data_IF_779532262055
#
_entry.id   IF_779532262055
#
_cell.length_a   1.000
_cell.length_b   1.000
_cell.length_c   1.000
_cell.angle_alpha   90.00
_cell.angle_beta   90.00
_cell.angle_gamma   90.00
#
_symmetry.space_group_name_H-M   'P 1'
#
loop_
_entity.id
_entity.type
_entity.pdbx_description
1 polymer ?
#
# COMPACT_ATOMS: atom_id res chain seq x y z
N UNK A 1 -10.05 -24.66 -13.10
CA UNK A 1 -9.25 -24.21 -11.46
C UNK A 1 -9.97 -23.46 -10.72
N UNK A 2 -9.35 -23.74 -9.54
CA UNK A 2 -10.47 -23.00 -8.22
C UNK A 2 -10.76 -21.73 -8.89
N UNK A 3 -11.66 -21.36 -8.46
CA UNK A 3 -12.20 -19.51 -9.08
C UNK A 3 -13.11 -19.03 -7.63
N UNK A 4 -12.72 -18.13 -7.52
CA UNK A 4 -14.08 -16.82 -6.49
C UNK A 4 -14.49 -16.16 -6.89
N UNK A 5 -15.39 -15.25 -7.08
CA UNK A 5 -15.67 -13.98 -7.04
C UNK A 5 -16.42 -12.87 -6.87
N UNK A 6 -15.85 -12.26 -6.57
CA UNK A 6 -15.61 -11.17 -4.91
C UNK A 6 -16.11 -9.86 -5.33
N UNK A 7 -17.05 -9.48 -4.41
CA UNK A 7 -18.00 -7.66 -5.15
C UNK A 7 -16.44 -7.00 -5.53
N UNK A 8 -16.87 -6.12 -6.35
CA UNK A 8 -15.76 -4.91 -6.48
C UNK A 8 -16.72 -3.62 -6.00
N UNK A 9 -15.41 -2.71 -5.11
CA UNK A 9 -16.37 -1.91 -4.28
C UNK A 9 -15.76 -0.44 -5.13
N UNK A 10 -15.15 -0.59 -6.29
CA UNK A 10 -14.56 0.94 -7.30
C UNK A 10 -14.51 2.07 -6.18
N UNK A 11 -13.16 1.64 -5.44
CA UNK A 11 -12.93 2.93 -4.58
C UNK A 11 -12.82 4.27 -4.89
N UNK A 12 -12.11 4.01 -6.45
CA UNK A 12 -11.59 4.94 -7.20
C UNK A 12 -12.95 5.63 -7.97
N UNK A 13 -13.77 5.39 -7.90
CA UNK A 13 -14.74 5.60 -8.53
C UNK A 13 -15.71 5.84 -10.19
N UNK A 14 -14.74 4.87 -10.68
CA UNK A 14 -14.44 4.47 -12.02
C UNK A 14 -15.61 3.93 -12.59
N UNK A 15 -16.86 4.78 -13.81
CA UNK A 15 -18.18 4.46 -13.60
C UNK A 15 -18.21 3.24 -14.97
N UNK A 16 -17.30 2.99 -15.06
CA UNK A 16 -17.01 1.57 -15.72
C UNK A 16 -16.36 0.34 -15.04
N UNK A 17 -16.35 -0.10 -14.00
CA UNK A 17 -15.96 -1.13 -13.21
C UNK A 17 -16.88 -1.76 -12.96
N UNK A 18 -16.29 -2.71 -13.39
CA UNK A 18 -16.93 -4.20 -13.25
C UNK A 18 -18.01 -3.95 -11.56
N UNK A 19 -18.78 -4.58 -11.26
CA UNK A 19 -19.39 -5.05 -10.13
C UNK A 19 -18.71 -6.19 -9.32
N UNK A 20 -17.60 -6.92 -9.77
CA UNK A 20 -17.19 -8.22 -9.23
C UNK A 20 -15.94 -8.95 -10.29
N UNK A 21 -15.01 -8.83 -9.27
CA UNK A 21 -13.64 -9.29 -9.86
C UNK A 21 -13.04 -10.80 -9.43
N UNK A 22 -12.87 -11.66 -10.70
CA UNK A 22 -13.14 -13.31 -10.64
C UNK A 22 -11.34 -13.33 -10.15
N UNK A 23 -10.81 -13.96 -8.91
CA UNK A 23 -10.29 -14.21 -8.23
C UNK A 23 -10.06 -16.04 -8.64
N UNK A 24 -8.22 -16.30 -9.37
CA UNK A 24 -8.15 -18.17 -10.18
C UNK A 24 -7.04 -17.98 -9.82
N UNK A 25 -5.89 -19.10 -9.11
CA UNK A 25 -4.50 -19.34 -8.89
C UNK A 25 -4.50 -19.32 -10.47
N UNK A 26 -3.33 -18.85 -11.16
CA UNK A 26 -2.14 -19.41 -12.45
C UNK A 26 -1.94 -20.11 -12.47
N UNK A 27 -2.16 -21.67 -12.12
CA UNK A 27 -1.80 -23.27 -12.26
C UNK A 27 -1.01 -23.25 -13.65
N UNK A 28 1.00 -23.49 -13.36
CA UNK A 28 1.31 -24.04 -14.07
C UNK A 28 1.84 -23.09 -15.70
N UNK A 29 2.09 -21.94 -14.81
CA UNK A 29 2.58 -20.38 -15.77
C UNK A 29 4.00 -21.01 -16.16
N UNK A 30 5.09 -21.55 -17.16
CA UNK A 30 6.19 -21.64 -17.41
C UNK A 30 6.84 -20.03 -16.78
N UNK A 31 8.22 -20.80 -16.14
CA UNK A 31 8.93 -19.51 -16.10
C UNK A 31 9.48 -19.18 -18.22
N UNK A 32 9.13 -17.86 -18.29
CA UNK A 32 9.21 -17.20 -19.91
C UNK A 32 8.17 -18.02 -20.68
N UNK A 33 7.08 -17.44 -20.42
CA UNK A 33 6.15 -18.29 -20.80
C UNK A 33 4.46 -17.74 -20.43
N UNK A 34 3.85 -18.15 -21.34
CA UNK A 34 2.15 -18.24 -21.21
C UNK A 34 1.39 -19.35 -20.79
N UNK A 35 -0.04 -19.11 -19.79
CA UNK A 35 -0.39 -19.85 -19.57
C UNK A 35 -2.22 -19.44 -20.01
N UNK A 36 -2.83 -20.15 -20.47
CA UNK A 36 -4.21 -19.81 -21.34
C UNK A 36 -5.19 -20.27 -20.24
N UNK A 37 -6.31 -19.11 -19.88
CA UNK A 37 -7.43 -19.92 -19.78
C UNK A 37 -8.50 -19.00 -20.10
N UNK A 38 -9.65 -20.01 -20.30
CA UNK A 38 -11.20 -19.92 -20.18
C UNK A 38 -12.19 -19.53 -19.51
N UNK A 39 -12.37 -18.73 -19.55
CA UNK A 39 -13.37 -17.88 -19.01
C UNK A 39 -14.78 -17.91 -19.61
N UNK A 40 -16.12 -18.39 -19.39
CA UNK A 40 -17.41 -18.36 -19.65
C UNK A 40 -18.57 -18.39 -19.03
N UNK A 41 -19.38 -17.45 -19.30
CA UNK A 41 -20.45 -17.41 -18.61
C UNK A 41 -21.37 -18.71 -18.87
N UNK A 42 -21.90 -19.49 -17.81
CA UNK A 42 -22.67 -20.20 -17.96
C UNK A 42 -24.02 -20.18 -17.30
N UNK A 43 -24.84 -20.44 -18.32
CA UNK A 43 -26.26 -20.02 -18.02
C UNK A 43 -26.85 -21.90 -17.48
N UNK A 44 -27.92 -22.29 -16.44
CA UNK A 44 -28.74 -23.55 -16.11
C UNK A 44 -28.59 -24.42 -17.05
N UNK A 45 -29.20 -24.12 -18.34
CA UNK A 45 -29.63 -24.81 -19.80
C UNK A 45 -28.09 -25.28 -20.56
N UNK A 46 -26.93 -24.57 -19.99
CA UNK A 46 -25.39 -24.91 -20.60
C UNK A 46 -24.99 -25.70 -20.02
N UNK A 47 -25.33 -25.68 -18.36
CA UNK A 47 -24.62 -26.68 -17.59
C UNK A 47 -24.51 -28.49 -17.87
N UNK A 48 -25.78 -28.75 -18.44
CA UNK A 48 -26.40 -30.08 -19.25
C UNK A 48 -25.44 -30.85 -20.35
N UNK A 49 -25.65 -29.84 -21.29
CA UNK A 49 -24.50 -29.87 -22.30
C UNK A 49 -22.95 -29.66 -21.98
N UNK A 50 -22.61 -29.26 -20.91
CA UNK A 50 -21.13 -29.22 -20.49
C UNK A 50 -20.63 -30.15 -19.55
N UNK A 51 -21.49 -31.67 -19.79
CA UNK A 51 -21.10 -32.55 -18.53
C UNK A 51 -20.52 -33.51 -18.79
N UNK A 52 -19.04 -33.01 -19.90
CA UNK A 52 -18.28 -33.80 -20.46
C UNK A 52 -16.75 -32.83 -20.01
N UNK A 53 -16.72 -31.96 -19.10
CA UNK A 53 -15.21 -31.20 -19.25
C UNK A 53 -15.84 -30.49 -18.06
N UNK A 54 -14.44 -30.88 -16.85
CA UNK A 54 -14.69 -30.62 -15.57
C UNK A 54 -14.53 -29.05 -15.20
N UNK A 55 -16.09 -28.36 -15.26
CA UNK A 55 -16.28 -27.13 -14.94
C UNK A 55 -16.03 -26.61 -13.66
N UNK A 56 -15.52 -26.00 -12.96
CA UNK A 56 -15.07 -25.75 -11.89
C UNK A 56 -15.62 -24.08 -11.43
N UNK A 57 -17.27 -24.64 -10.36
CA UNK A 57 -18.02 -23.30 -10.39
C UNK A 57 -16.92 -22.18 -9.57
N UNK A 58 -17.59 -21.21 -9.43
CA UNK A 58 -16.77 -19.97 -8.73
C UNK A 58 -17.68 -20.30 -7.64
N UNK A 59 -17.00 -20.56 -6.55
CA UNK A 59 -17.87 -20.15 -4.97
C UNK A 59 -17.73 -18.78 -4.27
N UNK A 60 -18.86 -18.40 -4.38
CA UNK A 60 -19.73 -16.74 -3.42
C UNK A 60 -18.84 -16.75 -2.05
N UNK A 61 -17.78 -15.31 -2.19
CA UNK A 61 -17.48 -15.01 -1.16
C UNK A 61 -18.38 -14.69 0.45
N UNK A 62 -18.40 -15.05 1.45
CA UNK A 62 -19.24 -14.45 2.39
C UNK A 62 -18.73 -13.35 2.74
N UNK A 63 -19.74 -11.93 2.92
CA UNK A 63 -19.68 -10.83 3.38
C UNK A 63 -19.98 -10.64 4.48
N UNK A 64 -19.08 -10.27 5.47
CA UNK A 64 -19.35 -10.05 7.12
C UNK A 64 -18.61 -8.36 7.45
N UNK A 65 -19.88 -8.03 7.97
CA UNK A 65 -19.63 -6.45 8.65
C UNK A 65 -18.67 -6.63 10.27
N UNK A 66 -17.45 -6.06 10.46
CA UNK A 66 -16.54 -5.95 11.19
C UNK A 66 -17.01 -5.25 12.72
N UNK A 67 -18.22 -4.87 12.21
CA UNK A 67 -18.91 -3.81 13.44
C UNK A 67 -19.69 -4.10 14.64
N UNK A 68 -19.90 -5.71 15.02
CA UNK A 68 -20.95 -6.13 15.90
C UNK A 68 -20.69 -7.01 16.49
N UNK A 69 -20.36 -7.79 16.77
CA UNK A 69 -19.29 -9.09 17.48
C UNK A 69 -18.60 -8.60 18.28
N UNK A 70 -18.75 -9.16 19.71
CA UNK A 70 -18.04 -9.09 21.04
C UNK A 70 -16.41 -9.90 20.62
N UNK A 71 -15.95 -9.92 19.53
CA UNK A 71 -15.03 -10.32 19.01
C UNK A 71 -14.37 -9.46 18.07
N UNK A 72 -13.13 -8.50 19.08
CA UNK A 72 -12.40 -7.81 18.84
C UNK A 72 -11.44 -7.92 17.66
N UNK A 73 -11.47 -9.07 17.23
CA UNK A 73 -10.31 -9.28 16.36
C UNK A 73 -10.99 -10.06 15.19
N UNK A 74 -11.07 -10.14 13.81
CA UNK A 74 -10.98 -10.69 12.90
C UNK A 74 -9.52 -11.75 12.76
N UNK A 75 -9.32 -13.12 12.72
CA UNK A 75 -8.37 -13.63 12.63
C UNK A 75 -8.01 -14.17 10.76
N UNK A 76 -7.23 -14.25 9.76
CA UNK A 76 -6.98 -14.50 8.58
C UNK A 76 -6.07 -15.06 8.45
N UNK A 77 -6.26 -16.79 8.24
CA UNK A 77 -5.12 -17.77 7.70
C UNK A 77 -4.81 -17.83 5.88
N UNK A 78 -3.74 -17.86 5.73
CA UNK A 78 -3.36 -17.95 4.27
C UNK A 78 -2.59 -19.29 4.13
N UNK A 79 -2.41 -20.42 4.98
CA UNK A 79 -2.07 -21.38 5.67
C UNK A 79 -0.34 -21.38 5.44
N UNK A 80 0.37 -20.42 5.26
CA UNK A 80 1.58 -19.58 5.96
C UNK A 80 2.01 -18.08 6.52
N UNK A 81 0.84 -17.76 6.96
CA UNK A 81 0.37 -16.43 7.85
C UNK A 81 -0.53 -15.98 8.36
N UNK A 82 -0.87 -15.88 9.42
CA UNK A 82 -2.54 -15.83 10.19
C UNK A 82 -2.22 -14.25 10.95
N UNK A 83 -2.92 -13.41 9.82
CA UNK A 83 -3.10 -12.04 9.88
C UNK A 83 -4.03 -11.52 10.86
N UNK A 84 -4.08 -11.03 11.79
CA UNK A 84 -5.28 -10.49 12.40
C UNK A 84 -5.70 -8.73 12.53
N UNK A 85 -6.92 -8.67 12.30
CA UNK A 85 -7.12 -7.11 11.78
C UNK A 85 -8.27 -6.65 12.85
N UNK A 86 -8.27 -5.49 13.17
CA UNK A 86 -9.06 -4.96 14.16
C UNK A 86 -9.78 -3.75 13.58
N UNK A 87 -10.84 -3.08 13.17
CA UNK A 87 -11.71 -1.57 12.75
C UNK A 87 -10.90 -2.35 11.06
N UNK A 88 -10.82 -2.97 10.70
CA UNK A 88 -10.83 -3.45 9.39
C UNK A 88 -9.00 -2.69 9.06
N UNK A 89 -8.36 -2.56 10.45
CA UNK A 89 -6.32 -2.56 10.08
C UNK A 89 -6.00 -3.20 10.62
N UNK A 90 -4.35 -3.38 10.21
CA UNK A 90 -3.40 -4.42 10.33
C UNK A 90 -3.61 -4.53 11.97
N UNK A 91 -3.42 -5.68 12.64
CA UNK A 91 -3.03 -5.79 14.11
C UNK A 91 -1.72 -6.63 14.53
N UNK A 92 -1.79 -7.74 13.62
CA UNK A 92 -0.94 -8.75 13.93
C UNK A 92 -0.27 -9.52 12.77
N UNK A 93 0.74 -10.29 12.39
CA UNK A 93 0.97 -11.38 11.83
C UNK A 93 1.68 -12.11 12.78
N UNK A 94 1.36 -13.52 12.07
CA UNK A 94 1.56 -14.96 13.38
C UNK A 94 2.46 -15.67 11.47
N UNK A 95 3.51 -16.29 11.70
CA UNK A 95 4.16 -17.02 10.81
C UNK A 95 3.65 -18.24 11.11
N UNK A 96 3.30 -19.61 10.17
CA UNK A 96 2.50 -20.66 10.50
C UNK A 96 3.57 -21.71 10.28
N UNK A 97 4.39 -21.77 10.64
CA UNK A 97 5.47 -22.77 10.71
C UNK A 97 7.10 -22.66 11.57
N UNK A 98 7.14 -21.35 11.59
CA UNK A 98 8.28 -21.31 13.12
C UNK A 98 7.98 -21.86 14.51
N UNK A 99 8.86 -23.02 14.22
CA UNK A 99 8.55 -23.75 15.69
C UNK A 99 9.32 -23.14 16.86
N UNK A 100 9.54 -21.87 16.75
CA UNK A 100 10.25 -21.06 17.75
C UNK A 100 9.09 -19.78 18.69
N UNK A 101 8.99 -19.85 20.07
CA UNK A 101 8.19 -19.50 20.79
C UNK A 101 7.38 -17.63 20.27
N UNK A 102 7.86 -17.56 19.58
CA UNK A 102 7.71 -15.56 18.70
C UNK A 102 7.27 -15.99 17.84
N UNK A 103 6.01 -16.92 17.10
CA UNK A 103 5.78 -17.03 16.36
C UNK A 103 4.33 -15.85 15.85
N UNK A 104 3.76 -15.56 16.74
CA UNK A 104 2.71 -14.27 16.19
C UNK A 104 3.15 -12.66 17.41
N UNK A 105 3.35 -11.49 16.31
CA UNK A 105 3.96 -10.36 16.19
C UNK A 105 2.79 -8.90 16.21
N UNK A 106 3.01 -8.36 17.75
CA UNK A 106 1.79 -7.29 17.03
C UNK A 106 2.63 -6.33 15.86
N UNK A 107 1.79 -6.31 14.81
CA UNK A 107 1.72 -5.15 13.78
C UNK A 107 0.68 -4.36 13.42
N UNK A 108 0.66 -3.16 13.72
CA UNK A 108 -0.38 -2.15 13.73
C UNK A 108 0.42 -0.79 12.74
N UNK A 109 -0.39 -1.38 12.10
CA UNK A 109 -1.05 -0.47 10.68
C UNK A 109 -1.74 1.10 10.78
N UNK A 110 -0.84 2.39 10.56
CA UNK A 110 -1.58 3.18 11.20
C UNK A 110 -0.84 4.07 9.97
N UNK A 111 -2.60 5.15 9.73
CA UNK A 111 -2.55 6.12 8.42
C UNK A 111 -2.24 7.34 9.10
N UNK A 112 -2.04 8.21 8.63
CA UNK A 112 -1.83 9.53 8.87
C UNK A 112 -0.91 10.64 7.83
N UNK A 113 -1.00 11.39 7.97
CA UNK A 113 -0.29 12.50 7.40
C UNK A 113 0.78 13.70 8.38
N UNK A 114 1.57 14.20 8.17
CA UNK A 114 2.75 15.26 8.32
C UNK A 114 2.28 16.52 8.11
N UNK A 115 1.89 17.87 8.57
CA UNK A 115 1.40 19.19 7.92
C UNK A 115 2.64 19.48 7.40
N UNK A 116 2.34 19.76 5.88
CA UNK A 116 3.37 20.95 4.90
C UNK A 116 3.59 22.03 5.79
N UNK A 117 5.31 21.81 6.04
CA UNK A 117 5.58 23.71 6.09
C UNK A 117 5.07 24.73 5.08
N UNK A 118 5.00 25.96 5.97
CA UNK A 118 4.45 26.78 5.05
C UNK A 118 4.79 28.18 5.84
N UNK A 119 5.22 29.14 5.60
CA UNK A 119 6.26 30.20 6.14
C UNK A 119 5.26 31.15 6.70
N UNK A 120 3.95 31.31 6.05
CA UNK A 120 3.20 32.68 5.94
C UNK A 120 2.14 32.22 7.18
N UNK A 121 2.40 30.76 7.37
CA UNK A 121 1.68 30.06 8.59
C UNK A 121 2.29 29.82 9.94
N UNK A 122 3.70 29.12 9.64
CA UNK A 122 3.93 28.44 10.55
C UNK A 122 5.89 29.17 10.99
N UNK A 123 5.68 29.98 10.28
CA UNK A 123 7.75 30.72 10.42
C UNK A 123 7.40 31.18 11.49
N UNK A 124 8.39 30.64 13.00
CA UNK A 124 8.55 31.36 14.11
C UNK A 124 10.10 32.47 14.09
N UNK A 125 9.66 33.03 12.78
CA UNK A 125 10.90 34.36 12.43
C UNK A 125 10.82 34.26 11.37
N UNK A 126 11.46 35.80 11.00
CA UNK A 126 10.93 35.91 9.50
C UNK A 126 12.02 35.23 8.45
N UNK A 127 13.54 34.92 9.31
CA UNK A 127 14.13 34.24 8.36
C UNK A 127 13.77 32.77 7.98
N UNK A 128 12.68 32.08 9.16
CA UNK A 128 11.96 31.08 8.36
C UNK A 128 11.49 30.73 7.21
N UNK A 129 12.14 31.08 6.06
CA UNK A 129 11.15 31.02 5.32
C UNK A 129 11.40 29.51 3.77
N UNK A 130 12.37 28.96 4.81
CA UNK A 130 11.93 27.57 3.69
C UNK A 130 10.56 26.75 3.88
N UNK A 131 9.39 26.52 2.94
CA UNK A 131 8.86 25.84 2.53
C UNK A 131 8.73 24.19 2.55
N UNK A 132 7.73 23.68 2.88
CA UNK A 132 7.77 22.16 1.63
C UNK A 132 6.73 22.37 0.77
N UNK A 133 7.51 21.44 -0.75
CA UNK A 133 6.96 21.82 -1.69
C UNK A 133 7.38 20.51 -2.73
N UNK A 134 7.40 20.53 -3.82
CA UNK A 134 8.05 19.86 -4.47
C UNK A 134 9.45 18.87 -4.60
N UNK A 135 10.38 19.41 -4.31
CA UNK A 135 11.71 18.89 -3.73
C UNK A 135 12.04 19.04 -2.32
N UNK A 136 11.30 19.61 -1.83
CA UNK A 136 11.32 19.89 -0.24
C UNK A 136 10.77 19.49 0.54
N UNK A 137 10.94 18.09 1.59
CA UNK A 137 9.94 17.85 2.74
C UNK A 137 10.44 18.41 3.78
N UNK A 138 9.40 19.16 4.09
CA UNK A 138 9.37 19.91 5.49
C UNK A 138 8.08 19.62 6.10
N UNK A 139 7.74 19.34 7.53
CA UNK A 139 6.99 19.21 8.25
C UNK A 139 7.01 20.43 9.07
N UNK A 140 5.49 20.68 9.51
CA UNK A 140 5.03 21.95 10.29
C UNK A 140 5.93 22.67 11.90
N UNK A 141 6.17 21.08 11.93
CA UNK A 141 7.42 20.79 13.11
C UNK A 141 8.59 20.21 12.78
N UNK A 142 9.95 20.12 13.20
CA UNK A 142 11.03 19.17 13.49
C UNK A 142 10.72 17.76 13.52
N UNK A 143 9.92 17.74 14.48
CA UNK A 143 9.63 16.79 15.81
C UNK A 143 8.21 16.54 15.42
N UNK A 144 7.48 16.63 14.48
CA UNK A 144 5.76 16.75 14.23
C UNK A 144 5.56 14.78 14.20
N UNK A 145 4.90 15.18 15.64
CA UNK A 145 4.01 13.23 15.53
C UNK A 145 3.13 13.08 14.59
N UNK A 146 3.10 11.77 13.96
CA UNK A 146 2.09 11.78 12.71
C UNK A 146 0.29 12.10 13.45
N UNK A 147 -0.05 12.37 12.43
CA UNK A 147 -1.18 12.95 12.56
C UNK A 147 -2.30 11.89 12.48
N UNK A 148 -2.62 11.08 13.33
CA UNK A 148 -3.28 9.53 13.16
C UNK A 148 -4.20 10.03 12.46
N UNK A 149 -5.08 9.09 11.47
CA UNK A 149 -5.85 8.97 10.95
C UNK A 149 -7.26 7.67 11.35
N UNK A 150 -7.83 8.02 12.56
CA UNK A 150 -8.40 6.55 12.90
C UNK A 150 -9.40 5.99 11.73
N UNK A 151 -9.42 4.22 11.47
CA UNK A 151 -10.48 3.70 10.80
C UNK A 151 -11.84 3.70 11.46
N UNK A 152 -12.64 4.22 10.44
CA UNK A 152 -14.19 4.37 10.34
C UNK A 152 -14.70 2.81 10.56
N UNK A 153 -14.84 2.13 11.72
CA UNK A 153 -15.24 0.80 12.08
C UNK A 153 -16.76 0.72 11.31
N UNK A 154 -17.67 1.94 10.94
CA UNK A 154 -18.80 1.96 10.07
C UNK A 154 -19.07 0.99 9.05
N UNK A 155 -17.37 1.46 8.38
CA UNK A 155 -16.99 1.43 6.81
C UNK A 155 -16.21 0.76 6.60
N UNK A 156 -16.40 -0.51 7.47
CA UNK A 156 -14.79 -2.02 7.66
C UNK A 156 -15.80 -3.00 7.32
N UNK A 157 -15.41 -3.96 6.13
CA UNK A 157 -15.86 -4.99 6.14
C UNK A 157 -14.94 -6.19 5.16
N UNK A 158 -15.21 -7.25 5.44
CA UNK A 158 -15.05 -8.80 4.98
C UNK A 158 -15.26 -9.32 3.70
N UNK A 159 -14.45 -9.33 2.79
CA UNK A 159 -14.73 -10.54 2.05
C UNK A 159 -14.31 -11.99 2.11
N UNK A 160 -14.68 -12.81 2.42
CA UNK A 160 -13.94 -14.30 2.96
C UNK A 160 -14.24 -15.42 1.92
N UNK A 161 -13.05 -16.08 1.40
CA UNK A 161 -13.42 -16.80 0.34
C UNK A 161 -12.28 -18.12 0.65
N UNK A 162 -11.75 -19.03 -0.15
CA UNK A 162 -11.24 -20.24 0.16
C UNK A 162 -9.93 -19.56 -0.65
N UNK A 163 -9.69 -18.55 -1.72
CA UNK A 163 -8.96 -18.29 -2.70
C UNK A 163 -7.96 -16.74 -1.90
N UNK A 164 -8.94 -15.93 -1.65
CA UNK A 164 -8.66 -14.62 -0.99
C UNK A 164 -9.51 -14.02 -0.03
N UNK A 165 -9.07 -13.50 1.43
CA UNK A 165 -9.92 -12.88 1.89
C UNK A 165 -9.42 -11.21 2.03
N UNK A 166 -10.28 -10.74 1.54
CA UNK A 166 -10.20 -8.94 1.43
C UNK A 166 -10.91 -8.26 2.86
N UNK A 167 -9.88 -7.23 3.29
CA UNK A 167 -10.21 -6.76 4.45
C UNK A 167 -10.34 -5.19 3.94
N UNK A 168 -11.93 -5.14 3.71
CA UNK A 168 -11.62 -3.61 3.62
C UNK A 168 -11.81 -2.78 4.72
N UNK A 169 -11.27 -1.39 4.73
CA UNK A 169 -11.72 -0.27 6.03
C UNK A 169 -11.13 1.29 4.89
N UNK A 170 -12.22 2.29 5.86
CA UNK A 170 -11.76 3.50 5.23
C UNK A 170 -11.82 4.22 6.03
N UNK A 171 -10.58 5.46 6.37
CA UNK A 171 -10.33 6.01 7.56
C UNK A 171 -11.01 7.22 7.90
N UNK A 172 -10.75 7.72 8.83
CA UNK A 172 -11.64 9.25 8.90
C UNK A 172 -11.71 10.08 8.18
N UNK A 173 -12.33 11.24 7.61
CA UNK A 173 -12.97 11.53 6.98
C UNK A 173 -12.90 11.23 5.16
N UNK A 174 -12.81 9.87 4.95
CA UNK A 174 -12.92 8.94 4.03
C UNK A 174 -12.57 9.28 2.54
N UNK A 175 -11.15 9.89 2.40
CA UNK A 175 -10.54 10.09 1.43
C UNK A 175 -9.33 9.29 1.39
N UNK A 176 -8.87 8.45 2.33
CA UNK A 176 -7.98 7.30 2.20
C UNK A 176 -9.52 6.14 2.48
N UNK A 177 -9.17 5.10 1.64
CA UNK A 177 -9.76 3.31 1.70
C UNK A 177 -8.31 2.82 1.17
N UNK A 178 -8.46 1.76 1.84
CA UNK A 178 -7.87 0.35 1.87
C UNK A 178 -8.43 -1.16 1.67
N UNK A 179 -7.78 -2.18 1.04
CA UNK A 179 -7.86 -3.46 0.95
C UNK A 179 -6.92 -4.06 1.47
N UNK A 180 -7.00 -4.82 2.76
CA UNK A 180 -5.89 -5.92 3.12
C UNK A 180 -6.00 -6.97 2.51
N UNK A 181 -5.62 -7.66 1.30
CA UNK A 181 -5.45 -9.00 1.08
C UNK A 181 -4.73 -9.86 1.24
N UNK A 182 -5.18 -11.20 2.06
CA UNK A 182 -4.60 -12.19 2.11
C UNK A 182 -5.19 -13.60 1.64
N UNK A 183 -3.88 -13.49 0.35
CA UNK A 183 -4.24 -14.78 -0.65
C UNK A 183 -3.87 -16.05 0.34
N UNK A 184 -4.44 -17.26 0.04
CA UNK A 184 -4.39 -18.08 0.20
C UNK A 184 -2.83 -18.98 -0.24
N UNK A 185 -1.95 -19.52 0.66
CA UNK A 185 -0.91 -20.03 0.31
C UNK A 185 0.49 -18.81 0.29
N UNK A 186 -0.23 -17.53 -0.08
CA UNK A 186 0.64 -16.34 0.38
C UNK A 186 1.48 -16.13 1.76
N UNK A 187 2.43 -15.37 1.19
CA UNK A 187 3.38 -15.70 3.05
C UNK A 187 3.81 -14.06 3.39
N UNK A 188 2.43 -13.12 2.72
CA UNK A 188 2.91 -11.79 2.92
C UNK A 188 1.16 -10.92 3.17
N UNK A 189 1.10 -9.69 3.76
CA UNK A 189 -0.08 -9.26 3.88
C UNK A 189 0.02 -8.23 2.19
N UNK A 190 -0.84 -8.29 1.27
CA UNK A 190 -0.79 -7.04 0.56
C UNK A 190 -2.24 -6.00 0.71
N UNK A 191 -1.36 -4.22 1.16
CA UNK A 191 -2.60 -3.67 1.41
C UNK A 191 -2.25 -2.81 -0.25
N UNK A 192 -3.51 -2.70 -0.50
CA UNK A 192 -3.81 -1.75 -1.86
C UNK A 192 -4.89 -0.48 -0.95
N UNK A 193 -4.36 0.48 -1.37
CA UNK A 193 -5.18 1.94 -1.41
C UNK A 193 -5.28 2.91 -1.96
N UNK A 194 -6.09 3.68 -1.79
CA UNK A 194 -6.83 5.14 -2.54
C UNK A 194 -6.68 6.26 -1.88
N UNK A 195 -5.93 7.17 -2.11
CA UNK A 195 -5.81 8.12 -1.55
C UNK A 195 -6.30 9.40 -2.11
N UNK A 196 -7.05 10.13 -1.52
CA UNK A 196 -7.68 12.08 -2.19
C UNK A 196 -8.89 11.95 -2.84
N UNK A 197 -9.38 12.65 -2.89
CA UNK A 197 -9.04 14.16 -2.95
C UNK A 197 -8.23 14.39 -1.42
N UNK A 198 -7.27 14.91 -1.49
CA UNK A 198 -6.15 15.62 -0.22
C UNK A 198 -6.92 16.65 0.43
N UNK A 199 -8.06 16.83 1.32
CA UNK A 199 -8.41 17.74 1.50
C UNK A 199 -7.79 19.01 2.30
N UNK A 200 -7.97 20.20 1.78
CA UNK A 200 -7.16 21.56 1.53
C UNK A 200 -8.27 22.55 2.34
N UNK A 201 -9.28 22.54 2.55
CA UNK A 201 -9.96 23.11 3.14
C UNK A 201 -9.81 24.01 4.51
N UNK A 202 -8.92 23.30 5.26
CA UNK A 202 -8.09 24.06 6.11
C UNK A 202 -7.19 24.98 6.22
N UNK A 203 -6.67 25.13 4.68
CA UNK A 203 -5.78 25.65 4.31
C UNK A 203 -4.30 25.09 4.66
N UNK A 204 -4.07 24.00 5.25
CA UNK A 204 -2.79 23.81 5.30
C UNK A 204 -2.75 21.94 4.24
N UNK A 205 -1.32 22.27 3.63
CA UNK A 205 -0.48 21.00 2.86
C UNK A 205 -1.01 19.97 3.73
N UNK A 206 -0.80 18.85 3.30
CA UNK A 206 -0.80 17.60 3.54
C UNK A 206 0.57 16.50 2.81
N UNK A 207 0.83 15.81 3.61
CA UNK A 207 1.88 14.80 3.34
C UNK A 207 1.88 13.57 4.03
N UNK A 208 0.93 12.68 3.11
CA UNK A 208 0.05 11.08 3.73
C UNK A 208 0.88 10.00 3.26
N UNK A 209 1.05 9.67 4.72
CA UNK A 209 1.96 8.08 5.27
C UNK A 209 1.26 7.11 5.52
N UNK A 210 1.23 6.02 5.44
CA UNK A 210 1.02 4.73 6.20
C UNK A 210 2.49 4.12 6.61
N UNK A 211 2.38 3.84 8.48
CA UNK A 211 3.33 3.23 8.74
C UNK A 211 2.68 2.30 9.70
N UNK A 212 3.50 1.13 9.56
CA UNK A 212 3.64 -0.01 9.81
C UNK A 212 4.33 -0.44 11.19
N UNK A 213 3.92 -1.15 12.72
CA UNK A 213 5.00 -0.82 13.31
C UNK A 213 4.92 -1.86 14.34
N UNK A 214 5.89 -2.91 14.49
CA UNK A 214 6.33 -3.90 15.38
C UNK A 214 6.85 -3.52 16.10
N UNK A 215 6.27 -3.23 17.79
CA UNK A 215 7.67 -2.61 18.62
C UNK A 215 8.57 -3.72 19.54
N UNK A 216 8.14 -5.51 19.02
CA UNK A 216 9.06 -6.29 19.06
C UNK A 216 10.45 -6.25 18.56
N UNK A 217 10.77 -5.08 17.31
CA UNK A 217 11.83 -5.33 16.52
C UNK A 217 12.29 -4.24 16.99
N UNK A 218 13.87 -4.71 17.63
CA UNK A 218 14.91 -3.23 18.31
C UNK A 218 15.58 -3.17 17.22
N UNK A 219 15.15 -2.57 16.07
CA UNK A 219 16.33 -2.28 15.49
C UNK A 219 17.06 -0.70 15.68
N UNK A 220 16.98 -0.36 16.82
CA UNK A 220 18.15 0.52 16.88
C UNK A 220 18.19 1.83 16.38
N UNK A 221 16.97 2.40 15.47
CA UNK A 221 17.26 3.50 14.73
C UNK A 221 18.13 2.83 13.45
N UNK A 222 18.71 1.67 13.26
CA UNK A 222 19.20 1.15 11.73
C UNK A 222 17.88 0.79 11.04
N UNK A 223 17.82 0.87 9.58
CA UNK A 223 16.97 0.76 8.67
C UNK A 223 17.53 0.88 7.16
N UNK A 224 17.59 -0.67 6.04
CA UNK A 224 17.46 -0.45 5.00
C UNK A 224 16.86 -0.30 3.56
N UNK A 225 17.61 0.77 3.48
CA UNK A 225 16.79 0.89 1.38
C UNK A 225 17.64 0.46 0.58
N UNK A 226 16.50 -0.66 -0.67
CA UNK A 226 17.16 -0.07 -2.02
C UNK A 226 17.80 1.03 -2.38
N UNK A 227 18.68 0.45 -3.42
CA UNK A 227 19.35 1.67 -4.29
C UNK A 227 19.05 1.34 -5.70
N UNK A 228 17.57 2.25 -5.98
CA UNK A 228 17.59 1.51 -7.39
C UNK A 228 16.86 0.14 -7.71
N UNK A 229 16.23 -0.31 -6.75
CA UNK A 229 16.10 -1.80 -7.20
C UNK A 229 17.24 -2.95 -6.82
N UNK A 230 17.91 -2.43 -6.48
CA UNK A 230 19.54 -3.42 -6.04
C UNK A 230 20.18 -3.43 -4.94
N UNK A 231 20.90 -3.41 -4.79
CA UNK A 231 21.66 -3.37 -2.98
C UNK A 231 20.73 -2.47 -1.80
N UNK A 232 20.75 -3.34 -0.71
CA UNK A 232 20.08 -2.74 0.13
C UNK A 232 21.16 -1.40 1.33
N UNK A 233 20.56 -0.33 1.13
CA UNK A 233 21.98 0.80 2.14
C UNK A 233 21.45 1.04 3.50
N UNK A 234 22.47 0.10 4.42
CA UNK A 234 22.02 0.58 5.75
C UNK A 234 22.30 2.30 5.88
N UNK A 235 20.82 2.41 6.60
CA UNK A 235 20.60 3.91 7.28
C UNK A 235 20.39 4.01 8.30
N UNK A 236 20.98 4.95 9.37
CA UNK A 236 20.79 5.45 10.97
C UNK A 236 19.96 6.25 10.90
N UNK A 237 18.95 6.50 11.66
CA UNK A 237 18.45 7.51 12.11
C UNK A 237 19.41 8.47 13.01
N UNK A 238 19.13 9.63 12.45
CA UNK A 238 20.03 10.70 12.92
C UNK A 238 21.67 10.96 12.50
N UNK A 239 22.08 10.06 11.66
CA UNK A 239 23.51 9.63 11.71
C UNK A 239 23.76 10.14 9.94
N UNK A 240 25.23 10.38 9.77
CA UNK A 240 25.47 10.33 8.41
C UNK A 240 27.03 9.61 8.69
N UNK A 241 27.31 9.11 7.47
CA UNK A 241 28.89 7.87 7.54
C UNK A 241 29.68 8.88 7.28
N UNK A 242 30.05 10.03 6.66
CA UNK A 242 31.06 11.01 6.17
C UNK A 242 30.93 12.22 7.34
N UNK A 243 30.01 12.49 7.67
CA UNK A 243 30.35 13.77 8.41
C UNK A 243 29.94 13.96 10.39
N UNK A 244 30.03 14.58 10.98
CA UNK A 244 29.10 14.81 12.43
C UNK A 244 28.12 15.54 11.63
N UNK A 245 26.74 15.24 11.66
CA UNK A 245 25.54 15.42 11.60
C UNK A 245 24.99 16.05 12.95
N UNK A 246 24.79 17.90 12.73
CA UNK A 246 23.92 18.23 13.89
C UNK A 246 22.29 18.24 12.96
N UNK A 247 21.26 17.75 13.59
CA UNK A 247 19.86 17.16 12.74
C UNK A 247 19.02 18.17 13.55
N UNK A 248 18.64 19.05 12.58
CA UNK A 248 16.89 19.86 12.73
C UNK A 248 16.23 20.04 11.95
N UNK A 249 15.99 18.60 11.43
CA UNK A 249 14.70 18.22 10.93
C UNK A 249 14.83 16.92 11.11
N UNK A 250 13.64 16.01 12.22
CA UNK A 250 14.16 14.99 13.03
C UNK A 250 13.49 13.93 12.13
N UNK A 251 12.37 14.38 11.63
CA UNK A 251 11.50 13.16 10.56
C UNK A 251 11.88 13.51 9.03
N UNK A 252 12.18 14.57 8.81
CA UNK A 252 12.99 15.03 7.00
C UNK A 252 14.06 14.41 6.84
N UNK A 253 14.58 14.77 8.06
CA UNK A 253 16.53 14.29 7.36
C UNK A 253 16.73 12.71 7.99
N UNK A 254 15.68 12.02 7.84
CA UNK A 254 15.70 10.34 7.85
C UNK A 254 14.76 10.17 6.90
N UNK A 255 13.90 10.69 6.10
CA UNK A 255 13.50 9.99 4.96
C UNK A 255 14.71 9.83 3.45
N UNK A 256 14.38 8.72 3.00
CA UNK A 256 15.16 8.21 2.05
C UNK A 256 14.31 7.82 0.92
N UNK A 257 14.86 7.74 -0.35
CA UNK A 257 14.21 6.92 -1.47
C UNK A 257 13.96 5.82 -1.16
N UNK A 258 12.86 4.78 -1.48
CA UNK A 258 12.49 3.31 -1.64
C UNK A 258 11.78 2.96 -2.92
N UNK A 259 12.64 2.13 -3.83
CA UNK A 259 11.91 1.97 -5.45
C UNK A 259 11.54 0.84 -5.28
N UNK A 260 11.89 -0.36 -4.64
CA UNK A 260 11.68 -1.52 -4.61
C UNK A 260 10.92 -2.04 -3.30
N UNK A 261 12.06 -1.36 -2.07
CA UNK A 261 11.97 -2.44 -0.47
C UNK A 261 12.28 -1.28 0.03
N UNK A 262 12.09 -1.72 1.57
CA UNK A 262 12.36 -1.34 3.25
C UNK A 262 12.42 -2.10 4.24
N UNK A 263 13.24 -2.21 4.80
CA UNK A 263 13.13 -3.42 5.55
C UNK A 263 13.80 -2.90 7.31
N UNK A 264 13.15 -3.39 8.37
CA UNK A 264 13.94 -3.47 9.56
C UNK A 264 14.15 -4.81 9.77
N UNK A 265 15.29 -4.92 10.91
CA UNK A 265 15.70 -6.02 11.74
C UNK A 265 16.02 -5.84 12.91
N UNK A 266 15.80 -7.06 14.16
CA UNK A 266 17.16 -7.41 14.19
C UNK A 266 17.97 -8.81 14.59
N UNK A 267 18.08 -9.42 15.90
CA UNK A 267 18.69 -10.79 15.95
C UNK A 267 17.07 -11.42 15.74
N UNK A 268 16.24 -11.70 16.15
CA UNK A 268 15.17 -12.37 16.45
C UNK A 268 14.14 -12.56 15.32
N UNK A 269 14.05 -10.70 14.48
CA UNK A 269 12.65 -10.65 13.57
C UNK A 269 13.82 -9.48 12.49
N UNK A 270 12.59 -9.56 11.16
CA UNK A 270 12.60 -8.38 10.13
C UNK A 270 11.18 -8.84 9.55
N UNK A 271 11.16 -6.86 9.92
CA UNK A 271 9.36 -6.25 8.38
C UNK A 271 10.37 -5.86 7.74
N UNK A 272 9.50 -6.13 6.58
CA UNK A 272 10.08 -5.69 4.93
C UNK A 272 8.73 -5.17 4.75
N UNK A 273 8.56 -4.16 4.32
CA UNK A 273 7.57 -3.65 2.83
C UNK A 273 7.90 -3.70 1.71
N UNK A 274 7.58 -4.23 0.20
CA UNK A 274 7.63 -3.93 -1.05
C UNK A 274 6.37 -2.32 -1.52
N UNK A 275 7.17 -1.97 -2.29
CA UNK A 275 6.32 -0.56 -3.02
C UNK A 275 6.12 -0.97 -4.73
N UNK A 276 5.40 -0.71 -4.87
CA UNK A 276 5.02 -1.02 -6.81
C UNK A 276 5.28 0.36 -7.39
N UNK A 277 5.37 1.32 -6.62
CA UNK A 277 6.55 3.01 -7.10
C UNK A 277 7.18 3.33 -6.03
N UNK A 278 8.13 4.40 -7.15
CA UNK A 278 9.21 5.04 -6.15
C UNK A 278 8.24 5.92 -5.06
N UNK A 279 9.22 5.77 -3.88
CA UNK A 279 8.06 6.66 -2.65
C UNK A 279 9.35 6.76 -1.96
N UNK A 280 9.27 7.61 -1.15
CA UNK A 280 9.64 8.19 0.51
C UNK A 280 9.75 7.53 1.35
N UNK A 281 10.34 7.21 2.58
CA UNK A 281 10.20 6.86 3.94
C UNK A 281 11.58 6.46 4.72
N UNK A 282 11.43 5.80 5.87
CA UNK A 282 12.11 5.29 6.97
C UNK A 282 11.71 5.01 8.16
N UNK A 283 12.60 4.62 9.05
CA UNK A 283 12.40 4.08 10.46
C UNK A 283 12.68 5.51 10.98
N UNK A 284 11.42 6.16 11.50
CA UNK A 284 11.45 7.72 12.70
C UNK A 284 11.23 6.95 13.99
N UNK A 285 10.56 6.23 13.95
CA UNK A 285 10.97 5.31 15.45
C UNK A 285 11.23 4.10 15.90
N UNK A 286 11.85 3.87 16.78
CA UNK A 286 12.06 1.86 16.88
C UNK A 286 11.03 1.15 16.64
N UNK A 287 11.16 0.05 15.54
CA UNK A 287 10.38 -1.36 15.75
C UNK A 287 9.15 -0.71 14.38
N UNK A 288 9.50 0.64 13.62
CA UNK A 288 8.49 0.78 13.18
C UNK A 288 9.22 1.29 11.28
N UNK A 289 8.13 1.34 10.22
CA UNK A 289 8.72 1.59 9.07
C UNK A 289 7.43 2.59 8.77
N UNK A 290 7.44 3.36 8.09
CA UNK A 290 6.99 4.94 7.00
C UNK A 290 7.44 4.90 6.09
N UNK A 291 6.09 4.69 5.26
CA UNK A 291 5.91 5.41 3.57
C UNK A 291 5.01 6.51 3.38
N UNK A 292 6.00 7.38 3.04
CA UNK A 292 4.85 8.53 1.85
C UNK A 292 4.18 7.97 1.05
N UNK A 293 2.64 7.98 1.01
CA UNK A 293 2.08 7.86 -0.24
C UNK A 293 1.81 8.65 -1.66
N UNK A 294 1.52 9.52 -0.56
CA UNK A 294 0.64 11.01 -1.61
C UNK A 294 1.19 12.57 -0.97
N UNK A 295 0.97 13.56 -1.64
CA UNK A 295 1.15 14.89 -0.76
C UNK A 295 0.72 15.92 -1.84
N UNK A 296 0.06 17.09 -0.94
CA UNK A 296 -0.48 17.87 -1.47
C UNK A 296 0.02 19.76 -0.73
N UNK A 297 1.07 20.10 -1.21
CA UNK A 297 1.12 21.03 -0.84
C UNK A 297 0.50 22.64 -1.51
N UNK A 298 0.32 24.10 -0.80
CA UNK A 298 -0.39 24.76 -0.90
C UNK A 298 0.95 25.84 -1.28
N UNK A 299 2.12 25.77 -1.01
CA UNK A 299 3.13 26.83 -1.38
C UNK A 299 4.24 26.26 -2.23
N UNK A 300 4.91 26.97 -2.85
CA UNK A 300 5.84 26.58 -3.47
C UNK A 300 7.54 26.33 -2.74
N UNK A 301 8.41 25.67 -3.01
CA UNK A 301 9.71 25.47 -1.87
C UNK A 301 10.65 26.08 -2.40
N UNK A 302 10.62 26.90 -3.50
CA UNK A 302 11.33 27.93 -3.66
C UNK A 302 13.00 27.45 -4.47
N UNK A 303 12.63 25.96 -5.42
CA UNK A 303 13.65 25.78 -6.22
C UNK A 303 13.49 25.44 -7.58
N UNK A 304 12.93 26.59 -7.93
CA UNK A 304 12.91 26.40 -9.71
C UNK A 304 11.36 26.29 -10.61
N UNK A 305 10.75 25.24 -9.68
CA UNK A 305 9.08 25.16 -10.31
C UNK A 305 8.28 26.34 -10.17
N UNK A 306 8.73 26.58 -9.11
CA UNK A 306 7.83 28.35 -9.06
C UNK A 306 5.87 27.89 -8.86
N UNK A 307 5.78 26.59 -7.94
CA UNK A 307 4.84 26.09 -8.27
C UNK A 307 4.26 25.09 -6.90
N UNK A 308 3.37 25.23 -6.36
CA UNK A 308 2.72 24.26 -4.96
C UNK A 308 3.00 23.04 -6.10
N UNK A 309 2.86 21.86 -5.28
CA UNK A 309 2.62 20.68 -5.27
C UNK A 309 0.72 20.55 -4.74
N UNK A 310 0.09 21.01 -6.23
CA UNK A 310 -1.34 20.96 -5.63
C UNK A 310 -2.26 20.35 -7.18
N UNK A 311 -2.24 19.38 -7.37
CA UNK A 311 -1.97 18.23 -8.54
C UNK A 311 -3.91 18.41 -8.44
N UNK A 312 -4.03 18.38 -9.37
CA UNK A 312 -5.72 18.22 -9.96
C UNK A 312 -6.30 17.42 -11.12
N UNK A 313 -7.36 17.02 -10.76
CA UNK A 313 -8.23 15.92 -12.39
C UNK A 313 -8.37 16.27 -12.91
N UNK A 314 -8.70 17.89 -13.17
CA UNK A 314 -9.10 18.48 -14.60
C UNK A 314 -8.39 19.66 -14.80
N UNK A 315 -7.06 19.78 -14.20
CA UNK A 315 -6.05 20.15 -15.01
C UNK A 315 -5.89 22.07 -14.09
N UNK A 316 -5.31 23.33 -15.13
CA UNK A 316 -5.07 24.29 -15.00
C UNK A 316 -5.21 25.42 -15.99
N UNK A 317 -5.47 26.46 -15.21
CA UNK A 317 -5.99 27.65 -16.59
C UNK A 317 -4.11 27.77 -16.76
N UNK A 318 -4.09 28.40 -17.95
CA UNK A 318 -3.24 29.26 -19.05
C UNK A 318 -2.16 29.86 -17.84
N UNK A 319 -0.27 30.19 -17.79
CA UNK A 319 0.23 30.60 -17.11
C UNK A 319 -0.03 31.97 -17.18
N UNK A 320 0.29 32.82 -16.69
CA UNK A 320 0.57 34.53 -16.90
C UNK A 320 1.80 34.36 -17.92
N UNK A 321 1.24 35.33 -18.96
CA UNK A 321 0.14 36.66 -19.11
C UNK A 321 -0.82 35.83 -19.63
N UNK A 322 -1.10 34.66 -20.03
CA UNK A 322 -2.14 34.62 -20.52
C UNK A 322 -3.36 33.45 -19.84
N UNK A 323 -3.03 33.64 -18.50
CA UNK A 323 -4.09 33.50 -17.35
C UNK A 323 -3.03 33.50 -15.67
N UNK A 324 -4.14 32.98 -14.89
CA UNK A 324 -3.64 33.26 -13.54
C UNK A 324 -3.09 31.73 -12.93
N UNK A 325 -2.88 30.56 -13.92
CA UNK A 325 -2.22 29.37 -13.03
C UNK A 325 -3.26 28.64 -12.12
N UNK A 326 -4.47 28.75 -12.18
CA UNK A 326 -5.71 28.18 -11.44
C UNK A 326 -5.83 26.46 -11.44
N UNK A 327 -6.00 26.10 -10.60
CA UNK A 327 -6.05 24.56 -10.78
C UNK A 327 -7.63 24.10 -10.70
N UNK A 328 -8.22 23.69 -11.86
CA UNK A 328 -9.27 23.44 -11.74
C UNK A 328 -9.46 21.93 -11.24
N UNK A 329 -10.38 21.48 -11.05
CA UNK A 329 -11.24 20.30 -10.75
C UNK A 329 -10.89 19.81 -9.32
N UNK A 330 -10.79 18.29 -8.61
CA UNK A 330 -10.68 17.93 -7.64
C UNK A 330 -9.00 17.73 -7.53
N UNK A 331 -8.77 17.31 -6.06
CA UNK A 331 -7.07 17.53 -5.56
C UNK A 331 -7.18 15.73 -6.38
N UNK A 332 -5.58 15.47 -6.95
CA UNK A 332 -5.36 13.98 -7.31
C UNK A 332 -5.54 12.73 -6.48
N UNK A 333 -6.64 11.99 -6.78
CA UNK A 333 -6.73 10.58 -6.29
C UNK A 333 -5.58 9.93 -6.99
N UNK A 334 -4.82 9.15 -6.05
CA UNK A 334 -4.01 7.75 -6.43
C UNK A 334 -4.24 6.78 -5.56
N UNK A 335 -4.19 5.47 -6.40
CA UNK A 335 -4.11 4.28 -5.87
C UNK A 335 -2.69 3.39 -6.38
N UNK A 336 -2.63 2.76 -5.28
CA UNK A 336 -1.27 1.81 -5.22
C UNK A 336 -1.28 0.79 -4.48
N UNK A 337 -0.22 -0.13 -3.96
CA UNK A 337 -0.08 -1.43 -3.50
C UNK A 337 1.43 -1.36 -2.68
N UNK A 338 1.06 -1.85 -1.64
CA UNK A 338 2.36 -2.53 -0.76
C UNK A 338 2.30 -3.79 -0.24
N UNK A 339 3.39 -4.70 -0.29
CA UNK A 339 3.19 -5.57 0.53
C UNK A 339 3.97 -5.72 1.74
N UNK A 340 3.56 -6.57 2.63
CA UNK A 340 4.13 -6.25 3.77
C UNK A 340 4.50 -8.22 4.32
N UNK A 341 5.76 -8.39 4.92
CA UNK A 341 5.94 -9.24 5.06
C UNK A 341 7.00 -9.27 6.34
N UNK A 342 7.01 -10.36 7.69
CA UNK A 342 7.48 -10.20 8.32
C UNK A 342 7.82 -11.85 8.93
N UNK A 343 9.06 -11.88 9.03
CA UNK A 343 10.12 -13.32 9.68
C UNK A 343 10.30 -13.58 10.63
N UNK A 344 10.93 -14.61 11.07
CA UNK A 344 11.42 -14.92 12.62
C UNK A 344 13.56 -14.60 12.14
N UNK A 345 14.33 -14.09 12.91
CA UNK A 345 15.48 -14.02 12.70
C UNK A 345 16.09 -12.98 11.89
N UNK A 346 17.10 -12.55 11.61
CA UNK A 346 17.78 -11.56 10.59
C UNK A 346 17.77 -11.48 9.46
N UNK A 347 16.44 -11.91 8.59
CA UNK A 347 16.14 -12.27 7.34
C UNK A 347 15.59 -11.47 6.33
N UNK A 348 15.58 -9.57 6.40
CA UNK A 348 15.17 -8.64 6.36
C UNK A 348 15.68 -8.55 4.84
N UNK A 349 16.68 -8.85 4.48
CA UNK A 349 16.97 -8.91 3.14
C UNK A 349 16.32 -10.26 2.36
N UNK A 350 16.53 -11.43 2.79
CA UNK A 350 16.05 -12.16 1.88
C UNK A 350 14.65 -11.97 1.61
N UNK A 351 13.83 -11.94 2.59
CA UNK A 351 12.00 -11.86 2.91
C UNK A 351 11.84 -10.27 2.22
N UNK A 352 12.53 -9.45 1.46
CA UNK A 352 12.27 -8.04 0.76
C UNK A 352 12.99 -8.70 -0.94
N UNK A 353 13.72 -9.46 -1.05
CA UNK A 353 14.08 -10.19 -2.21
C UNK A 353 13.00 -11.36 -2.96
N UNK A 354 12.17 -11.90 -1.60
CA UNK A 354 10.96 -12.65 -2.17
C UNK A 354 9.46 -11.58 -2.92
N UNK A 355 9.78 -10.42 -1.89
CA UNK A 355 8.19 -9.74 -2.27
C UNK A 355 8.90 -8.60 -3.77
N UNK A 356 9.95 -8.18 -4.05
CA UNK A 356 10.14 -7.57 -4.89
C UNK A 356 10.14 -7.84 -6.02
N UNK A 357 10.25 -9.31 -6.23
CA UNK A 357 10.21 -9.63 -7.65
C UNK A 357 8.38 -10.08 -8.07
N UNK A 358 7.75 -10.33 -6.98
CA UNK A 358 6.35 -10.64 -7.32
C UNK A 358 5.86 -9.39 -7.39
N UNK A 359 6.21 -8.03 -6.59
CA UNK A 359 5.56 -6.62 -7.11
C UNK A 359 6.37 -5.93 -7.99
N UNK A 360 7.42 -6.95 -8.96
CA UNK A 360 7.57 -5.69 -10.42
C UNK A 360 7.38 -6.61 -11.34
N UNK A 361 7.26 -7.93 -11.39
CA UNK A 361 7.45 -8.31 -12.28
C UNK A 361 5.74 -9.68 -12.31
N UNK A 362 4.52 -8.49 -12.16
CA UNK A 362 3.60 -9.14 -12.28
C UNK A 362 3.09 -9.74 -13.49
N UNK A 363 2.53 -11.17 -13.31
CA UNK A 363 1.80 -11.93 -14.54
C UNK A 363 1.11 -10.29 -15.29
N UNK A 364 1.56 -10.43 -17.23
CA UNK A 364 1.06 -9.43 -18.15
C UNK A 364 -0.81 -10.52 -18.07
N UNK A 365 -1.38 -9.48 -18.00
CA UNK A 365 -2.75 -10.35 -18.05
C UNK A 365 -3.58 -10.10 -19.74
N UNK A 366 -3.44 -10.57 -20.48
CA UNK A 366 -4.32 -10.90 -22.08
C UNK A 366 -5.59 -10.59 -21.93
N UNK A 367 -6.58 -10.29 -22.41
CA UNK A 367 -8.08 -10.53 -22.68
C UNK A 367 -8.43 -10.68 -23.78
N UNK A 368 -8.98 -11.54 -24.58
CA UNK A 368 -9.75 -11.54 -25.43
C UNK A 368 -11.15 -12.43 -25.55
N UNK A 369 -11.97 -11.71 -26.55
CA UNK A 369 -13.10 -12.51 -26.27
C UNK A 369 -13.48 -13.23 -28.07
N UNK A 370 -14.02 -14.21 -28.31
CA UNK A 370 -14.34 -14.48 -29.54
C UNK A 370 -15.66 -15.58 -29.30
N UNK A 371 -16.03 -15.51 -30.44
CA UNK A 371 -17.75 -16.20 -30.86
C UNK A 371 -17.64 -17.18 -30.89
N UNK A 372 -16.53 -18.41 -31.73
CA UNK A 372 -15.96 -19.29 -32.05
C UNK A 372 -15.04 -20.11 -30.80
N UNK A 373 -15.28 -21.15 -30.73
CA UNK A 373 -14.13 -21.93 -30.07
C UNK A 373 -12.85 -22.00 -30.89
N UNK A 374 -12.22 -21.89 -29.88
CA UNK A 374 -10.67 -21.40 -29.85
C UNK A 374 -9.59 -22.64 -29.58
N UNK A 375 -9.18 -23.56 -30.37
CA UNK A 375 -8.24 -24.60 -29.69
C UNK A 375 -7.14 -24.55 -30.00
N UNK A 376 -6.82 -23.85 -28.45
CA UNK A 376 -5.17 -23.45 -28.45
C UNK A 376 -4.15 -24.59 -28.41
N UNK A 377 -4.39 -25.61 -28.18
CA UNK A 377 -3.77 -27.11 -28.27
C UNK A 377 -2.90 -27.18 -29.90
N UNK A 378 -3.68 -26.61 -30.86
CA UNK A 378 -3.03 -26.87 -31.66
C UNK A 378 -2.19 -26.21 -32.72
N UNK A 379 -1.67 -24.86 -32.06
CA UNK A 379 -0.56 -23.82 -32.23
C UNK A 379 0.86 -24.54 -32.21
N UNK A 380 1.04 -25.22 -33.07
CA UNK A 380 2.45 -25.64 -33.37
C UNK A 380 3.14 -24.38 -33.86
#
# INVERSE_FOLDING_TARGET
>A
VESVVIPNKNYEGIRSSADYDLHFPAKNLPAVGAAIYRIEMVTDSTLDALSQINLVQPTSPLRRMLENTNQEHLSVSSGQIEAKFSSGVLTHICNIGDKETESCQSVHQEWGYYTSFDSTKHAKSKDDTQNSGAYIFRPSDPKQELQKLAPDPSKSFVYKSDLVTEVHSTMEGGWIQQISRIFSGGDYVEVEYVVGPIPIDDGLGKEIVTRYRCPSIENGGTFYTDSNGREFMRRQRGYRPTWNLTEYQLVAGNYYPINAAIYIEDDNLAMSIAVDRSQGGGSIIDGSIEVMVHRRTLVDDCRGVNEPINETDAGMTHYPPYGDAKRIGNGLVISAKHRLSLSSGRKGASISRSLMDGAFSEPLVFAASSHKYVDFRKAE
#
